data_IF_739787836191
#
_entry.id   IF_739787836191
#
_cell.length_a   1.000
_cell.length_b   1.000
_cell.length_c   1.000
_cell.angle_alpha   90.00
_cell.angle_beta   90.00
_cell.angle_gamma   90.00
#
_symmetry.space_group_name_H-M   'P 1'
#
loop_
_entity.id
_entity.type
_entity.pdbx_description
1 polymer ?
#
# COMPACT_ATOMS: atom_id res chain seq x y z
N UNK A 1 21.38 1.33 14.23
CA UNK A 1 20.92 1.19 15.73
C UNK A 1 20.40 2.77 16.13
N UNK A 2 19.02 3.04 15.65
CA UNK A 2 18.12 3.60 16.18
C UNK A 2 17.72 4.03 17.50
N UNK A 3 18.13 5.14 18.44
CA UNK A 3 17.42 5.38 19.74
C UNK A 3 16.34 5.33 19.52
N UNK A 4 15.21 4.66 20.31
CA UNK A 4 14.00 5.01 20.79
C UNK A 4 13.95 6.30 21.84
N UNK A 5 13.21 7.46 21.42
CA UNK A 5 13.44 8.93 22.04
C UNK A 5 12.16 8.34 23.00
N UNK A 6 10.85 7.62 22.24
CA UNK A 6 9.29 7.85 23.41
C UNK A 6 8.80 6.40 22.78
N UNK A 7 8.07 5.65 23.78
CA UNK A 7 7.38 4.94 23.40
C UNK A 7 5.98 4.92 24.45
N UNK A 8 5.06 5.40 23.44
CA UNK A 8 3.51 5.54 24.09
C UNK A 8 2.65 4.42 23.55
N UNK A 9 1.67 3.55 24.54
CA UNK A 9 1.01 2.74 24.92
C UNK A 9 -0.60 3.19 24.97
N UNK A 10 -1.09 3.31 23.93
CA UNK A 10 -2.26 3.87 24.14
C UNK A 10 -3.54 2.35 24.63
N UNK A 11 -4.05 2.56 25.48
CA UNK A 11 -4.62 1.29 25.97
C UNK A 11 -6.34 1.81 26.20
N UNK A 12 -7.26 1.17 25.88
CA UNK A 12 -8.77 1.26 26.03
C UNK A 12 -9.05 -0.25 27.26
N UNK A 13 -9.43 0.06 28.35
CA UNK A 13 -9.89 -0.59 29.11
C UNK A 13 -8.99 -1.64 29.47
N UNK A 14 -7.59 -1.16 29.64
CA UNK A 14 -6.22 -1.62 29.81
C UNK A 14 -5.73 -2.78 29.06
N UNK A 15 -6.68 -2.61 27.54
CA UNK A 15 -6.53 -3.49 26.56
C UNK A 15 -5.12 -2.49 25.39
N UNK A 16 -3.96 -2.98 24.66
CA UNK A 16 -2.88 -2.15 24.32
C UNK A 16 -4.15 -2.32 22.94
N UNK A 17 -4.05 -0.90 22.60
CA UNK A 17 -4.97 -0.35 20.78
C UNK A 17 -3.51 -0.41 20.18
N UNK A 18 -3.08 0.52 20.21
CA UNK A 18 -1.50 1.33 19.84
C UNK A 18 -0.56 1.32 20.61
N UNK A 19 0.79 1.28 19.67
CA UNK A 19 1.93 1.53 19.94
C UNK A 19 2.76 2.60 19.49
N UNK A 20 2.93 3.54 19.83
CA UNK A 20 3.80 4.66 19.18
C UNK A 20 5.22 4.72 19.67
N UNK A 21 5.85 4.49 18.48
CA UNK A 21 7.08 4.67 18.90
C UNK A 21 8.36 6.00 18.12
N UNK A 22 8.87 6.38 18.91
CA UNK A 22 9.33 8.12 18.24
C UNK A 22 10.75 7.64 18.00
N UNK A 23 11.31 7.56 17.03
CA UNK A 23 12.93 7.64 17.15
C UNK A 23 13.43 9.39 16.33
N UNK A 24 14.76 8.92 15.69
CA UNK A 24 15.04 10.71 15.15
C UNK A 24 14.57 10.89 14.28
N UNK A 25 14.40 10.02 13.41
CA UNK A 25 14.00 9.96 12.09
C UNK A 25 12.59 9.43 11.15
N UNK A 26 11.96 8.87 12.59
CA UNK A 26 10.67 7.80 12.34
C UNK A 26 9.95 8.15 13.34
N UNK A 27 8.34 8.26 12.45
CA UNK A 27 7.22 7.76 13.80
C UNK A 27 6.81 6.60 13.26
N UNK A 28 7.03 5.11 14.20
CA UNK A 28 6.09 4.20 14.16
C UNK A 28 5.31 3.64 14.83
N UNK A 29 4.26 3.58 14.05
CA UNK A 29 2.47 3.02 14.89
C UNK A 29 2.27 2.11 14.67
N UNK A 30 1.91 1.25 15.40
CA UNK A 30 1.36 -0.28 15.84
C UNK A 30 -0.41 -0.74 15.99
N UNK A 31 -0.88 -0.99 14.80
CA UNK A 31 -2.04 -1.94 15.60
C UNK A 31 -2.03 -3.08 15.22
N UNK A 32 -2.85 -3.93 16.54
CA UNK A 32 -3.35 -5.25 16.98
C UNK A 32 -4.13 -5.38 16.11
N UNK A 33 -5.01 -4.81 15.77
CA UNK A 33 -6.09 -5.20 15.20
C UNK A 33 -6.94 -3.65 14.51
N UNK A 34 -6.74 -3.74 13.10
CA UNK A 34 -7.15 -2.87 12.13
C UNK A 34 -8.93 -2.01 12.47
N UNK A 35 -9.61 -2.78 12.89
CA UNK A 35 -10.95 -3.28 13.08
C UNK A 35 -11.74 -2.56 14.22
N UNK A 36 -10.51 -2.36 15.15
CA UNK A 36 -10.50 -1.33 16.27
C UNK A 36 -10.04 0.17 15.55
N UNK A 37 -11.03 1.13 16.59
CA UNK A 37 -10.35 2.73 16.03
C UNK A 37 -9.56 2.75 16.59
N UNK A 38 -8.53 3.25 15.41
CA UNK A 38 -7.25 3.86 16.12
C UNK A 38 -7.02 4.47 14.77
N UNK A 39 -5.53 5.44 14.94
CA UNK A 39 -5.02 6.42 14.00
C UNK A 39 -4.49 5.93 12.75
N UNK A 40 -4.17 5.05 13.22
CA UNK A 40 -3.33 3.88 11.64
C UNK A 40 -4.94 3.13 10.80
N UNK A 41 -5.78 2.60 11.57
CA UNK A 41 -6.81 1.93 10.62
C UNK A 41 -7.74 2.76 10.15
N UNK A 42 -7.81 4.33 9.84
CA UNK A 42 -8.41 5.25 9.02
C UNK A 42 -7.65 5.37 7.81
N UNK A 43 -8.45 3.91 7.28
CA UNK A 43 -7.50 3.79 5.05
C UNK A 43 -8.64 5.10 4.34
N UNK A 44 -9.08 6.15 4.88
CA UNK A 44 -10.01 7.01 4.45
C UNK A 44 -10.98 6.21 3.44
N UNK A 45 -11.22 4.93 3.72
CA UNK A 45 -11.93 4.36 2.81
C UNK A 45 -11.33 4.55 1.00
N UNK A 46 -10.33 4.54 0.99
CA UNK A 46 -9.28 4.44 -0.33
C UNK A 46 -9.20 3.50 -1.03
N UNK A 47 -8.35 2.37 -0.03
CA UNK A 47 -7.73 1.41 -0.01
C UNK A 47 -8.31 0.28 0.33
N UNK A 48 -9.01 -0.31 1.22
CA UNK A 48 -10.53 -1.51 1.65
C UNK A 48 -11.20 -1.02 2.52
N UNK A 49 -11.67 -1.68 3.10
CA UNK A 49 -13.03 -1.82 4.55
C UNK A 49 -12.13 -3.22 5.13
N UNK A 50 -11.24 -3.19 6.29
CA UNK A 50 -10.98 -4.86 6.48
C UNK A 50 -11.81 -5.18 6.88
N UNK A 51 -12.13 -6.73 6.57
CA UNK A 51 -13.17 -7.46 6.70
C UNK A 51 -12.67 -8.87 7.87
N UNK A 52 -11.69 -8.66 8.58
CA UNK A 52 -10.81 -9.86 8.85
C UNK A 52 -9.95 -8.74 10.03
N UNK A 53 -9.27 -9.87 11.31
CA UNK A 53 -8.72 -9.28 12.33
C UNK A 53 -6.92 -9.33 12.14
N UNK A 54 -7.19 -8.21 10.75
CA UNK A 54 -5.43 -7.86 10.61
C UNK A 54 -4.72 -6.91 11.62
N UNK A 55 -3.29 -6.65 11.43
CA UNK A 55 -2.92 -6.17 11.78
C UNK A 55 -2.17 -4.98 11.42
N UNK A 56 -1.82 -3.75 11.38
CA UNK A 56 -1.06 -3.03 10.69
C UNK A 56 0.16 -2.28 11.39
N UNK A 57 0.93 -1.93 10.69
CA UNK A 57 2.36 -1.04 10.93
C UNK A 57 2.14 -0.12 10.47
N UNK A 58 2.65 1.33 10.54
CA UNK A 58 2.61 2.19 10.04
C UNK A 58 4.48 3.09 10.68
N UNK A 59 4.95 3.66 9.56
CA UNK A 59 6.19 4.26 9.48
C UNK A 59 6.20 5.13 8.81
N UNK A 60 6.70 6.27 9.39
CA UNK A 60 6.39 7.81 9.06
C UNK A 60 7.66 8.77 8.86
N UNK A 61 8.29 8.54 7.91
CA UNK A 61 9.41 9.34 7.74
C UNK A 61 9.52 10.72 7.92
N UNK A 62 10.52 11.09 8.74
CA UNK A 62 9.94 12.73 9.86
C UNK A 62 11.17 13.23 8.87
N UNK A 63 12.13 13.18 8.23
CA UNK A 63 12.72 13.89 7.54
C UNK A 63 12.61 14.15 5.84
N UNK A 64 12.13 13.09 5.10
CA UNK A 64 11.75 12.57 3.88
C UNK A 64 10.28 13.25 3.76
N UNK A 65 10.35 14.47 2.82
CA UNK A 65 9.08 14.92 2.70
C UNK A 65 8.70 14.81 1.18
N UNK A 66 7.74 14.82 0.29
CA UNK A 66 7.90 15.39 -0.65
C UNK A 66 7.55 13.83 -1.82
N UNK A 67 6.21 13.97 -2.94
CA UNK A 67 6.00 12.60 -3.51
C UNK A 67 7.24 11.86 -4.19
N UNK A 68 8.04 13.10 -4.58
CA UNK A 68 8.92 12.25 -5.56
C UNK A 68 10.04 11.35 -4.63
N UNK A 69 9.73 11.28 -3.25
CA UNK A 69 10.55 10.50 -2.48
C UNK A 69 9.59 9.22 -2.19
N UNK A 70 9.00 9.50 -2.21
CA UNK A 70 8.05 8.04 -2.03
C UNK A 70 8.98 6.43 -2.25
N UNK A 71 8.99 6.55 -3.86
CA UNK A 71 9.57 5.37 -4.48
C UNK A 71 10.73 4.99 -3.75
N UNK A 72 11.86 6.01 -3.23
CA UNK A 72 13.25 5.78 -2.50
C UNK A 72 13.35 5.46 -1.04
N UNK A 73 11.99 5.67 -0.28
CA UNK A 73 11.35 4.99 0.73
C UNK A 73 10.71 3.95 0.61
N UNK A 74 9.92 3.52 -0.24
CA UNK A 74 9.09 2.35 -0.73
C UNK A 74 10.74 1.46 -1.04
N UNK A 75 11.54 1.80 -1.76
CA UNK A 75 12.62 0.72 -1.86
C UNK A 75 13.62 0.61 -0.97
N UNK A 76 13.59 1.50 -0.11
CA UNK A 76 14.70 1.28 0.73
C UNK A 76 14.32 0.33 2.07
N UNK A 77 13.00 -0.03 2.09
CA UNK A 77 11.74 -0.09 2.62
C UNK A 77 11.90 -1.90 2.86
N UNK A 78 11.50 -1.91 1.18
CA UNK A 78 12.38 -3.59 0.73
C UNK A 78 12.98 -3.86 0.54
N UNK A 79 14.19 -3.32 0.53
CA UNK A 79 15.87 -4.36 0.48
C UNK A 79 15.77 -4.63 1.71
N UNK A 80 15.62 -3.58 3.00
CA UNK A 80 15.86 -3.89 3.94
C UNK A 80 14.93 -4.95 4.82
N UNK A 81 13.69 -5.07 4.33
CA UNK A 81 12.79 -5.91 5.20
C UNK A 81 12.88 -7.13 4.40
N UNK A 82 13.19 -7.47 3.23
CA UNK A 82 12.29 -8.46 2.03
C UNK A 82 13.42 -8.50 1.03
N UNK A 83 14.68 -8.82 1.61
CA UNK A 83 15.83 -8.23 0.53
C UNK A 83 16.41 -9.05 -0.57
N UNK A 84 15.60 -10.64 -0.23
CA UNK A 84 15.32 -11.51 -2.09
C UNK A 84 14.09 -10.99 -2.64
N UNK A 85 13.49 -10.03 -2.17
CA UNK A 85 12.66 -9.55 -3.61
C UNK A 85 12.65 -8.35 -4.47
N UNK A 86 13.20 -8.48 -5.74
CA UNK A 86 13.38 -8.16 -6.83
C UNK A 86 12.22 -7.36 -7.34
N UNK A 87 11.19 -8.03 -7.24
CA UNK A 87 9.76 -7.39 -7.84
C UNK A 87 8.48 -7.75 -7.18
N UNK A 88 7.53 -6.27 -7.29
CA UNK A 88 6.36 -6.01 -6.31
C UNK A 88 5.33 -6.45 -7.03
N UNK A 89 4.32 -6.89 -6.42
CA UNK A 89 2.72 -6.98 -7.30
C UNK A 89 2.67 -6.09 -7.13
N UNK A 90 1.47 -5.07 -7.47
CA UNK A 90 0.45 -4.16 -7.32
C UNK A 90 -0.90 -4.42 -8.16
N UNK A 91 -1.52 -3.20 -7.43
CA UNK A 91 -3.07 -2.92 -8.21
C UNK A 91 -3.43 -1.66 -7.55
N UNK A 92 -3.88 -1.16 -8.50
CA UNK A 92 -5.01 0.12 -8.23
C UNK A 92 -6.44 0.51 -9.00
N UNK A 93 -7.13 1.39 -8.76
CA UNK A 93 -8.28 1.72 -9.49
C UNK A 93 -8.55 2.94 -9.98
N UNK A 94 -8.77 2.96 -11.48
CA UNK A 94 -9.58 4.27 -12.30
C UNK A 94 -11.03 3.99 -11.70
N UNK A 95 -11.32 4.69 -10.91
CA UNK A 95 -13.33 4.70 -10.52
C UNK A 95 -13.44 6.09 -11.56
N UNK A 96 -14.89 5.92 -11.77
CA UNK A 96 -15.66 6.99 -11.86
C UNK A 96 -15.51 7.21 -13.57
N UNK A 97 -15.07 6.78 -14.66
CA UNK A 97 -13.96 7.12 -16.03
C UNK A 97 -15.98 7.29 -16.75
N UNK A 98 -15.58 7.87 -17.73
CA UNK A 98 -16.48 8.49 -18.44
C UNK A 98 -16.80 7.00 -19.20
N UNK A 99 -18.06 6.48 -18.86
CA UNK A 99 -18.60 5.50 -19.99
C UNK A 99 -19.40 5.49 -21.60
N UNK A 100 -18.20 5.54 -22.80
CA UNK A 100 -17.85 5.43 -23.38
C UNK A 100 -17.01 5.12 -24.54
N UNK A 101 -17.69 4.94 -25.73
CA UNK A 101 -16.99 4.10 -26.81
C UNK A 101 -14.80 3.96 -26.78
N UNK A 102 -14.45 5.52 -26.16
CA UNK A 102 -13.06 5.96 -26.52
C UNK A 102 -12.72 5.19 -24.96
N UNK A 103 -13.32 4.96 -24.28
CA UNK A 103 -12.45 4.41 -22.67
C UNK A 103 -12.67 3.17 -23.05
N UNK A 104 -13.69 2.76 -23.59
CA UNK A 104 -13.83 1.19 -23.84
C UNK A 104 -12.38 1.23 -24.69
N UNK A 105 -12.42 1.04 -25.56
CA UNK A 105 -11.34 1.10 -26.83
C UNK A 105 -10.18 1.21 -26.26
N UNK A 106 -9.31 2.18 -25.52
CA UNK A 106 -8.43 2.34 -24.73
C UNK A 106 -8.33 1.62 -23.33
N UNK A 107 -9.36 1.38 -22.93
CA UNK A 107 -8.47 0.07 -21.65
C UNK A 107 -7.85 0.90 -20.75
N UNK A 108 -7.71 0.66 -19.18
CA UNK A 108 -7.21 1.37 -18.24
C UNK A 108 -5.80 1.20 -18.31
N UNK A 109 -4.66 0.39 -19.03
CA UNK A 109 -4.01 0.30 -19.26
C UNK A 109 -3.27 1.26 -20.04
N UNK A 110 -4.19 1.29 -21.02
CA UNK A 110 -3.25 2.27 -22.43
C UNK A 110 -3.61 3.96 -21.64
N UNK A 111 -5.00 3.98 -20.74
CA UNK A 111 -5.02 5.46 -19.84
C UNK A 111 -3.61 5.92 -19.08
N UNK A 112 -3.25 4.65 -18.48
CA UNK A 112 -1.72 4.94 -17.64
C UNK A 112 -0.96 4.96 -18.52
N UNK A 113 -0.69 4.37 -19.85
CA UNK A 113 0.88 4.16 -20.91
C UNK A 113 0.29 6.04 -20.97
N UNK A 114 -0.82 6.49 -21.72
CA UNK A 114 -1.05 7.85 -22.11
C UNK A 114 -0.73 8.97 -20.63
N UNK A 115 -1.07 8.59 -19.56
CA UNK A 115 -0.31 9.84 -18.56
C UNK A 115 0.93 9.37 -17.93
N UNK A 116 2.09 8.74 -18.95
CA UNK A 116 3.22 8.59 -18.95
C UNK A 116 4.17 7.92 -18.19
N UNK A 117 3.34 6.62 -17.71
CA UNK A 117 4.30 5.60 -17.38
C UNK A 117 4.37 4.84 -18.36
N UNK A 118 5.46 4.33 -18.54
CA UNK A 118 5.66 3.27 -19.46
C UNK A 118 5.46 1.96 -18.84
N UNK A 119 4.34 1.60 -19.38
CA UNK A 119 3.66 0.30 -19.26
C UNK A 119 4.02 -1.07 -20.18
N UNK A 120 5.02 -0.56 -20.67
CA UNK A 120 6.04 -2.20 -21.34
C UNK A 120 6.64 -2.74 -20.24
N UNK A 121 7.15 -2.19 -19.23
CA UNK A 121 8.35 -2.76 -18.26
C UNK A 121 7.04 -2.82 -16.65
N UNK A 122 5.88 -2.96 -17.21
CA UNK A 122 4.85 -3.68 -16.22
C UNK A 122 4.80 -4.68 -16.45
N UNK A 123 4.76 -6.13 -16.02
CA UNK A 123 4.73 -7.57 -16.40
C UNK A 123 3.41 -8.18 -15.57
N UNK A 124 2.63 -8.93 -15.98
CA UNK A 124 1.69 -9.71 -15.34
C UNK A 124 0.23 -9.09 -16.03
N UNK A 125 0.44 -7.99 -16.54
CA UNK A 125 -0.89 -6.75 -16.82
C UNK A 125 -2.08 -7.91 -16.90
N UNK A 126 -3.31 -7.50 -16.24
CA UNK A 126 -4.76 -7.61 -15.93
C UNK A 126 -5.45 -6.47 -15.76
N UNK A 127 -6.51 -6.47 -16.44
CA UNK A 127 -7.41 -5.89 -15.71
C UNK A 127 -8.81 -6.17 -15.70
N UNK A 128 -9.22 -5.45 -14.88
CA UNK A 128 -11.13 -5.72 -15.07
C UNK A 128 -11.98 -4.53 -14.97
N UNK A 129 -12.90 -4.84 -15.61
CA UNK A 129 -13.92 -3.79 -15.79
C UNK A 129 -15.25 -3.61 -15.44
N UNK A 130 -15.75 -2.71 -15.08
CA UNK A 130 -17.07 -2.60 -13.84
C UNK A 130 -17.85 -1.57 -13.84
N UNK A 131 -19.43 -1.55 -14.23
CA UNK A 131 -20.04 -0.68 -14.59
C UNK A 131 -20.75 -0.09 -13.15
N UNK A 132 -20.25 1.14 -12.76
CA UNK A 132 -21.11 1.59 -11.58
C UNK A 132 -21.81 3.09 -11.41
N UNK A 133 -23.20 3.41 -11.57
CA UNK A 133 -23.87 4.42 -11.54
C UNK A 133 -23.55 5.24 -12.98
N UNK A 134 -23.52 4.08 -14.28
CA UNK A 134 -23.29 5.03 -15.34
C UNK A 134 -21.62 5.12 -15.98
N UNK A 135 -21.05 4.78 -14.67
CA UNK A 135 -19.94 5.11 -15.25
C UNK A 135 -18.59 3.78 -15.22
N UNK A 136 -17.71 4.10 -16.12
CA UNK A 136 -16.37 2.91 -15.85
C UNK A 136 -15.39 2.45 -14.83
N UNK A 137 -15.38 1.63 -13.98
CA UNK A 137 -14.49 1.40 -13.06
C UNK A 137 -13.42 0.26 -13.61
N UNK A 138 -12.03 0.81 -13.85
CA UNK A 138 -10.90 -0.12 -14.12
C UNK A 138 -10.31 -0.44 -12.70
N UNK A 139 -9.72 -1.76 -12.77
CA UNK A 139 -9.05 -2.38 -11.61
C UNK A 139 -7.77 -3.22 -12.45
N UNK A 140 -6.65 -2.49 -12.06
CA UNK A 140 -5.34 -2.85 -13.19
C UNK A 140 -4.50 -3.43 -12.18
N UNK A 141 -3.59 -4.57 -11.97
CA UNK A 141 -2.71 -5.43 -11.50
C UNK A 141 -1.50 -5.46 -12.51
N UNK A 142 -0.55 -5.21 -12.07
CA UNK A 142 1.00 -5.52 -12.90
C UNK A 142 1.86 -5.90 -11.20
N UNK A 143 2.92 -6.21 -12.37
CA UNK A 143 4.07 -5.99 -11.23
C UNK A 143 5.41 -5.63 -11.69
N UNK A 144 6.26 -5.17 -11.18
CA UNK A 144 7.47 -4.02 -11.63
C UNK A 144 8.65 -4.47 -10.78
N UNK A 145 9.48 -4.63 -11.27
CA UNK A 145 10.55 -4.78 -10.86
C UNK A 145 11.15 -3.64 -9.80
N UNK A 146 11.95 -3.52 -8.37
CA UNK A 146 11.89 -2.70 -7.48
C UNK A 146 13.02 -1.58 -8.25
N UNK A 147 13.93 -2.24 -8.79
CA UNK A 147 14.92 -1.28 -9.45
C UNK A 147 14.37 -0.26 -10.66
N UNK A 148 13.02 -0.21 -11.54
CA UNK A 148 12.74 0.75 -11.88
C UNK A 148 11.54 2.00 -11.09
N UNK A 149 12.64 2.58 -10.58
CA UNK A 149 12.39 3.64 -10.13
C UNK A 149 11.56 4.02 -10.31
N UNK A 150 12.07 4.65 -11.28
CA UNK A 150 11.02 5.47 -12.54
C UNK A 150 9.37 5.30 -12.56
N UNK A 151 9.49 4.37 -12.55
CA UNK A 151 7.94 3.71 -12.83
C UNK A 151 7.14 3.79 -11.55
N UNK A 152 7.80 3.10 -10.14
CA UNK A 152 7.16 3.33 -9.02
C UNK A 152 7.20 5.21 -8.74
N UNK A 153 8.36 5.62 -8.59
CA UNK A 153 7.61 7.46 -8.64
C UNK A 153 6.55 7.59 -9.55
N UNK A 154 6.15 7.60 -10.94
CA UNK A 154 5.06 7.52 -11.89
C UNK A 154 3.66 7.33 -11.01
N UNK A 155 3.74 5.90 -10.65
CA UNK A 155 2.69 5.40 -10.08
C UNK A 155 2.25 5.96 -8.56
N UNK A 156 3.29 6.44 -7.67
CA UNK A 156 3.13 6.88 -6.47
C UNK A 156 2.10 8.91 -6.86
N UNK A 157 3.28 9.29 -7.93
CA UNK A 157 2.52 10.73 -8.06
C UNK A 157 0.87 10.74 -8.66
N UNK A 158 0.83 9.70 -9.75
CA UNK A 158 -0.51 9.83 -9.92
C UNK A 158 -1.76 9.46 -10.11
N UNK A 159 -1.49 7.61 -8.67
CA UNK A 159 -2.37 7.18 -8.26
C UNK A 159 -2.45 7.37 -6.73
N UNK A 160 -3.39 7.52 -6.67
CA UNK A 160 -3.35 7.57 -4.89
C UNK A 160 -3.49 6.26 -3.90
N UNK A 161 -4.66 5.40 -4.71
CA UNK A 161 -5.02 4.39 -4.11
C UNK A 161 -4.84 2.86 -4.44
N UNK A 162 -2.89 3.36 -5.00
CA UNK A 162 -2.30 1.88 -4.88
C UNK A 162 -1.26 0.89 -3.92
N UNK A 163 -2.28 -0.18 -3.70
CA UNK A 163 -1.18 -1.24 -3.18
C UNK A 163 -0.03 -1.76 -3.82
N UNK A 164 0.58 -2.32 -2.53
CA UNK A 164 1.50 -3.33 -2.95
C UNK A 164 1.46 -4.80 -1.96
N UNK A 165 1.96 -5.23 -2.81
CA UNK A 165 1.94 -7.10 -2.82
C UNK A 165 3.05 -7.64 -2.60
N UNK A 166 3.40 -8.36 -1.18
CA UNK A 166 4.57 -9.02 -1.03
C UNK A 166 3.83 -10.36 -0.39
N UNK A 167 4.48 -11.72 -0.97
CA UNK A 167 3.54 -13.17 -0.83
C UNK A 167 3.27 -13.73 -2.00
N UNK A 168 2.74 -15.31 -1.32
CA UNK A 168 3.10 -16.14 -2.17
C UNK A 168 1.45 -15.83 -3.21
N UNK A 169 1.53 -15.92 -4.69
CA UNK A 169 0.90 -15.89 -5.64
C UNK A 169 -0.47 -16.75 -5.72
N UNK A 170 -1.39 -16.28 -5.10
CA UNK A 170 -2.72 -16.79 -5.48
C UNK A 170 -3.16 -16.11 -6.62
N UNK A 171 -4.12 -16.93 -7.40
CA UNK A 171 -4.59 -16.53 -8.82
C UNK A 171 -5.70 -15.51 -8.15
N UNK A 172 -5.69 -14.40 -7.91
CA UNK A 172 -6.43 -13.25 -7.84
C UNK A 172 -7.35 -13.61 -8.98
N UNK A 173 -8.75 -14.03 -8.30
CA UNK A 173 -10.30 -13.99 -8.75
C UNK A 173 -9.85 -12.68 -9.68
N UNK A 174 -10.02 -12.87 -11.19
CA UNK A 174 -9.95 -10.90 -11.75
C UNK A 174 -11.11 -10.41 -11.57
N UNK A 175 -12.08 -10.73 -10.91
CA UNK A 175 -13.50 -10.70 -11.02
C UNK A 175 -13.90 -9.58 -9.59
N UNK A 176 -12.95 -9.30 -9.14
CA UNK A 176 -12.96 -8.59 -7.66
C UNK A 176 -12.71 -7.07 -7.61
N UNK A 177 -13.42 -6.69 -6.86
CA UNK A 177 -13.12 -4.29 -6.64
C UNK A 177 -11.68 -4.55 -6.34
N UNK A 178 -11.01 -3.42 -5.72
CA UNK A 178 -9.41 -3.32 -5.33
C UNK A 178 -9.65 -3.50 -3.85
N UNK A 179 -10.90 -3.14 -3.04
CA UNK A 179 -11.02 -3.68 -1.59
C UNK A 179 -11.24 -5.03 -1.68
N UNK A 180 -12.30 -5.96 -2.14
CA UNK A 180 -12.25 -7.08 -1.94
C UNK A 180 -10.85 -8.12 -2.15
N UNK A 181 -9.77 -7.24 -3.05
CA UNK A 181 -8.60 -7.86 -3.19
C UNK A 181 -7.61 -7.92 -2.46
N UNK A 182 -7.73 -6.67 -1.89
CA UNK A 182 -7.07 -6.01 -0.29
C UNK A 182 -7.59 -7.30 0.64
N UNK A 183 -8.57 -7.54 0.95
CA UNK A 183 -9.13 -8.25 2.28
C UNK A 183 -8.63 -9.59 1.70
N UNK A 184 -8.70 -10.02 0.27
CA UNK A 184 -8.38 -11.82 -0.13
C UNK A 184 -7.13 -11.99 -0.08
N UNK A 185 -5.79 -10.90 -0.41
CA UNK A 185 -4.60 -11.01 -0.21
C UNK A 185 -3.82 -10.85 1.37
N UNK A 186 -4.92 -10.22 2.15
CA UNK A 186 -4.68 -10.36 3.94
C UNK A 186 -4.81 -11.65 4.38
N UNK A 187 -6.41 -12.04 4.15
CA UNK A 187 -6.63 -13.92 4.32
C UNK A 187 -5.48 -14.38 3.43
N UNK A 188 -4.52 -14.83 2.32
CA UNK A 188 -3.81 -16.00 2.23
C UNK A 188 -2.63 -15.23 3.22
N UNK A 189 -2.28 -14.58 3.66
CA UNK A 189 -1.51 -14.20 4.58
C UNK A 189 -0.39 -13.41 3.73
N UNK A 190 -0.84 -12.28 2.29
CA UNK A 190 0.18 -11.30 1.88
C UNK A 190 0.57 -10.62 2.82
N UNK A 191 1.58 -9.49 2.59
CA UNK A 191 2.04 -8.17 2.98
C UNK A 191 0.90 -7.42 2.01
N UNK A 192 0.49 -6.12 2.58
CA UNK A 192 -0.43 -4.93 1.62
C UNK A 192 0.27 -3.92 2.24
N UNK A 193 0.83 -3.34 1.60
CA UNK A 193 1.64 -2.17 1.33
C UNK A 193 1.27 -0.94 0.56
N UNK A 194 0.82 0.14 1.54
CA UNK A 194 0.48 1.39 0.45
C UNK A 194 0.73 2.88 1.40
N UNK A 195 0.63 3.91 0.88
CA UNK A 195 1.34 5.12 1.38
C UNK A 195 0.05 5.47 2.14
N UNK A 196 0.31 5.90 3.29
CA UNK A 196 -0.83 7.07 3.71
C UNK A 196 -0.67 8.59 3.23
N UNK A 197 -1.84 9.40 2.90
CA UNK A 197 -1.13 10.57 2.05
C UNK A 197 -1.42 10.54 1.18
N UNK A 198 -2.51 12.24 0.44
CA UNK A 198 -2.91 12.03 -1.14
C UNK A 198 -1.67 12.63 -1.43
N UNK A 199 -1.94 13.14 -2.62
CA UNK A 199 -0.78 14.30 -3.36
C UNK A 199 -0.60 15.69 -2.61
N UNK A 200 -1.34 15.83 -1.37
CA UNK A 200 -1.60 17.09 -0.87
C UNK A 200 -0.71 16.84 0.77
N UNK A 201 -0.50 16.07 1.21
CA UNK A 201 0.48 15.77 2.03
C UNK A 201 1.45 15.31 1.89
N UNK A 202 2.18 16.06 2.63
CA UNK A 202 4.24 15.89 2.12
C UNK A 202 4.90 14.43 2.89
N UNK A 203 3.67 13.84 3.76
CA UNK A 203 4.37 12.50 4.90
C UNK A 203 4.49 11.36 4.06
N UNK A 204 6.08 11.00 4.16
CA UNK A 204 5.83 9.67 3.57
C UNK A 204 5.82 9.04 4.66
N UNK A 205 4.12 8.19 4.84
CA UNK A 205 3.92 7.11 5.64
C UNK A 205 3.72 6.32 5.33
N UNK A 206 4.45 4.97 4.57
CA UNK A 206 4.25 3.68 4.69
C UNK A 206 3.77 2.54 5.98
N UNK A 207 2.01 2.42 5.06
CA UNK A 207 1.42 1.50 6.19
C UNK A 207 2.16 -0.37 5.37
N UNK A 208 2.04 -1.45 6.47
CA UNK A 208 2.12 -2.72 5.80
C UNK A 208 1.06 -3.20 6.91
N UNK A 209 0.09 -4.06 5.90
CA UNK A 209 -1.00 -4.64 7.03
C UNK A 209 -0.84 -6.36 6.72
N UNK A 210 -0.92 -7.07 7.75
CA UNK A 210 -0.94 -8.41 7.50
C UNK A 210 -1.94 -9.39 8.53
N UNK A 211 -2.19 -10.45 8.29
CA UNK A 211 -3.16 -10.90 9.17
C UNK A 211 -2.40 -11.70 10.92
N UNK A 212 -1.01 -11.65 10.80
CA UNK A 212 -0.56 -12.07 11.92
C UNK A 212 0.29 -10.53 12.34
N UNK A 213 0.19 -10.33 13.61
CA UNK A 213 0.78 -9.32 14.88
C UNK A 213 2.32 -9.94 14.99
N UNK A 214 2.48 -10.93 14.95
CA UNK A 214 4.12 -11.56 15.04
C UNK A 214 4.85 -10.92 14.41
N UNK A 215 4.17 -11.52 12.64
CA UNK A 215 5.39 -11.43 11.99
C UNK A 215 5.55 -9.50 11.29
N UNK A 216 4.93 -8.53 12.16
CA UNK A 216 5.00 -7.19 12.17
C UNK A 216 5.84 -6.51 12.82
N UNK A 217 5.77 -7.49 14.14
CA UNK A 217 6.81 -6.95 15.52
C UNK A 217 8.43 -7.21 14.94
N UNK A 218 8.40 -8.38 14.14
CA UNK A 218 9.98 -8.65 13.25
C UNK A 218 10.48 -7.56 12.75
N UNK A 219 9.50 -7.04 11.67
CA UNK A 219 9.18 -5.91 11.26
C UNK A 219 10.11 -4.74 11.68
N UNK A 220 9.55 -4.26 12.83
CA UNK A 220 9.79 -3.08 13.49
C UNK A 220 11.17 -3.25 14.71
N UNK A 221 11.45 -4.77 14.94
CA UNK A 221 12.92 -4.92 15.23
C UNK A 221 13.59 -4.69 14.62
N UNK A 222 13.30 -5.04 13.35
CA UNK A 222 14.53 -4.59 12.07
C UNK A 222 14.67 -3.69 11.39
N UNK A 223 13.80 -2.44 11.71
CA UNK A 223 13.84 -1.18 11.51
C UNK A 223 14.79 -0.38 12.32
N UNK A 224 13.93 -1.04 13.96
CA UNK A 224 14.79 0.20 14.94
C UNK A 224 16.54 -0.63 15.16
N UNK A 225 16.54 -1.64 15.05
CA UNK A 225 18.10 -2.28 15.06
C UNK A 225 19.13 -1.57 13.84
N UNK A 226 17.98 -1.18 12.42
CA UNK A 226 19.03 -0.66 11.49
C UNK A 226 19.54 1.17 11.70
#
# INVERSE_FOLDING_TARGET
METIIFKIEVLILMIPKETIMITKNKIIRKAINVLEQNDIANFRNIFFTPNGNFSAISIEYTACYGIDKRADCFIDFIHRLFPLINKVRFNFSLLNQPNNRIVKYKGGWRMISEAGINISNIDNKKEFVYEKNGKLNFILDGSVSIEKKIILQKLFELIDNICFYIGEYNNIVLEMVLDERVNDNLIHNNYVLFFLGGNIENSNEIVIVKNSLMDLNNIVKSISES
#
